data_IF_883253309224
#
_entry.id   IF_883253309224
#
_cell.length_a   1.000
_cell.length_b   1.000
_cell.length_c   1.000
_cell.angle_alpha   90.00
_cell.angle_beta   90.00
_cell.angle_gamma   90.00
#
_symmetry.space_group_name_H-M   'P 1'
#
loop_
_entity.id
_entity.type
_entity.pdbx_description
1 polymer ?
#
# COMPACT_ATOMS: atom_id res chain seq x y z
N UNK A 1 -6.76 39.68 -6.61
CA UNK A 1 -5.93 38.59 -5.81
C UNK A 1 -5.32 37.64 -6.66
N UNK A 2 -4.30 37.31 -6.91
CA UNK A 2 -3.33 36.31 -7.72
C UNK A 2 -3.41 35.30 -7.21
N UNK A 3 -4.36 34.25 -7.32
CA UNK A 3 -3.65 33.26 -6.92
C UNK A 3 -2.53 32.37 -7.67
N UNK A 4 -1.53 32.37 -6.62
CA UNK A 4 -0.55 31.61 -7.12
C UNK A 4 -0.72 29.75 -6.89
N UNK A 5 -0.69 29.03 -8.23
CA UNK A 5 -1.50 28.18 -8.06
C UNK A 5 0.29 27.35 -7.85
N UNK A 6 0.37 26.89 -6.85
CA UNK A 6 1.71 25.90 -6.61
C UNK A 6 1.09 24.50 -7.29
N UNK A 7 2.06 24.18 -8.21
CA UNK A 7 2.06 22.79 -8.26
C UNK A 7 2.28 21.81 -7.43
N UNK A 8 1.94 20.65 -7.38
CA UNK A 8 2.43 19.80 -6.45
C UNK A 8 3.76 19.17 -6.67
N UNK A 9 4.22 19.50 -7.80
CA UNK A 9 5.52 18.96 -8.40
C UNK A 9 6.71 19.78 -7.99
N UNK A 10 5.71 20.97 -7.55
CA UNK A 10 7.00 22.36 -7.06
C UNK A 10 7.56 22.19 -5.67
N UNK A 11 6.46 21.27 -4.78
CA UNK A 11 7.38 21.08 -3.56
C UNK A 11 8.21 19.82 -3.00
N UNK A 12 8.83 20.51 -2.08
CA UNK A 12 10.46 19.04 -1.83
C UNK A 12 10.09 18.08 -1.74
N UNK A 13 10.89 17.02 -1.68
CA UNK A 13 11.11 15.42 -1.84
C UNK A 13 10.14 15.11 -0.54
N UNK A 14 10.56 16.03 0.58
CA UNK A 14 10.43 15.68 1.85
C UNK A 14 8.94 15.83 1.88
N UNK A 15 8.54 16.59 2.08
CA UNK A 15 7.07 17.96 2.41
C UNK A 15 6.10 16.79 1.06
N UNK A 16 6.83 15.95 0.17
CA UNK A 16 5.56 15.08 -0.58
C UNK A 16 5.68 13.60 0.31
N UNK A 17 6.96 13.06 0.74
CA UNK A 17 6.76 12.04 2.10
C UNK A 17 5.86 12.14 3.09
N UNK A 18 5.96 13.58 3.88
CA UNK A 18 5.59 13.68 5.11
C UNK A 18 3.46 14.06 4.72
N UNK A 19 3.95 14.56 3.22
CA UNK A 19 2.23 14.38 2.80
C UNK A 19 1.61 12.79 2.83
N UNK A 20 2.47 11.97 1.99
CA UNK A 20 1.69 10.83 1.74
C UNK A 20 1.80 9.96 2.93
N UNK A 21 2.69 10.00 3.57
CA UNK A 21 2.29 9.54 5.06
C UNK A 21 1.32 8.95 6.07
N UNK A 22 0.32 10.51 5.77
CA UNK A 22 -0.95 11.06 6.36
C UNK A 22 -1.97 10.29 5.60
N UNK A 23 -2.07 9.68 4.56
CA UNK A 23 -2.76 9.17 3.70
C UNK A 23 -2.29 7.72 3.50
N UNK A 24 -3.21 7.07 3.16
CA UNK A 24 -3.72 5.21 2.89
C UNK A 24 -2.26 5.30 1.71
N UNK A 25 -1.65 3.90 2.42
CA UNK A 25 -0.44 3.93 1.44
C UNK A 25 -0.86 3.23 0.40
N UNK A 26 -2.38 2.23 0.66
CA UNK A 26 -2.65 1.69 -0.66
C UNK A 26 -3.02 2.90 -1.93
N UNK A 27 -3.98 3.74 -1.47
CA UNK A 27 -4.09 5.03 -2.56
C UNK A 27 -3.41 6.02 -2.77
N UNK A 28 -2.03 6.12 -2.02
CA UNK A 28 -0.79 6.72 -2.72
C UNK A 28 -0.29 5.78 -3.61
N UNK A 29 -0.26 4.96 -3.38
CA UNK A 29 0.50 3.91 -4.47
C UNK A 29 -0.47 3.64 -5.72
N UNK A 30 -1.66 3.18 -5.77
CA UNK A 30 -2.44 3.48 -6.79
C UNK A 30 -2.74 4.38 -7.36
N UNK A 31 -2.50 5.47 -6.80
CA UNK A 31 -2.19 7.08 -7.21
C UNK A 31 -1.74 7.62 -8.29
N UNK A 32 -0.68 7.21 -7.56
CA UNK A 32 1.19 8.20 -7.64
C UNK A 32 1.99 7.30 -8.99
N UNK A 33 1.36 5.96 -8.90
CA UNK A 33 2.18 4.92 -9.30
C UNK A 33 2.37 4.87 -11.11
N UNK A 34 3.45 5.24 -11.71
CA UNK A 34 3.63 5.32 -13.10
C UNK A 34 3.24 6.62 -13.49
N UNK A 35 3.06 7.32 -12.65
CA UNK A 35 2.09 8.79 -13.20
C UNK A 35 3.43 9.83 -13.59
N UNK A 36 4.27 9.93 -12.73
CA UNK A 36 5.48 11.00 -12.82
C UNK A 36 6.84 9.93 -12.22
N UNK A 37 7.79 10.10 -12.97
CA UNK A 37 9.59 9.26 -12.24
C UNK A 37 9.73 9.62 -10.95
N UNK A 38 9.17 11.18 -10.57
CA UNK A 38 9.85 11.36 -9.02
C UNK A 38 9.03 10.88 -8.29
N UNK A 39 7.74 10.76 -8.80
CA UNK A 39 6.24 9.94 -7.70
C UNK A 39 6.95 8.92 -7.37
N UNK A 40 7.36 8.16 -8.48
CA UNK A 40 7.51 6.51 -8.27
C UNK A 40 8.50 6.51 -7.47
N UNK A 41 10.06 7.38 -7.80
CA UNK A 41 10.90 7.21 -6.89
C UNK A 41 10.57 7.14 -5.27
N UNK A 42 9.72 8.68 -5.25
CA UNK A 42 9.49 8.61 -3.48
C UNK A 42 8.34 7.31 -3.33
N UNK A 43 7.34 6.94 -4.12
CA UNK A 43 6.28 5.51 -4.18
C UNK A 43 7.41 4.96 -3.41
N UNK A 44 8.78 4.67 -3.98
CA UNK A 44 9.81 3.29 -3.94
C UNK A 44 10.09 3.32 -2.07
N UNK A 45 10.38 4.88 -1.80
CA UNK A 45 11.16 4.96 -0.56
C UNK A 45 10.92 4.41 0.34
N UNK A 46 11.99 3.64 1.10
CA UNK A 46 11.52 2.52 2.26
C UNK A 46 10.86 3.14 3.33
N UNK A 47 11.31 4.44 3.84
CA UNK A 47 9.92 5.56 4.54
C UNK A 47 8.98 5.17 4.30
N UNK A 48 8.11 5.14 2.79
CA UNK A 48 7.04 5.00 2.58
C UNK A 48 6.56 3.66 2.87
N UNK A 49 7.55 2.47 2.33
CA UNK A 49 6.92 1.48 2.46
C UNK A 49 7.24 0.33 2.94
N UNK A 50 8.13 0.75 4.56
CA UNK A 50 8.63 -0.11 5.13
C UNK A 50 7.14 -0.97 5.59
N UNK A 51 5.87 -0.13 6.31
CA UNK A 51 4.99 -1.15 6.63
C UNK A 51 4.16 -0.49 6.06
N UNK A 52 2.96 -1.81 4.99
CA UNK A 52 2.49 -1.41 3.99
C UNK A 52 0.79 -2.09 4.66
N UNK A 53 -0.26 -0.98 4.94
CA UNK A 53 -1.31 -1.79 5.24
C UNK A 53 -2.53 -1.63 3.91
N UNK A 54 -2.31 -2.71 3.70
CA UNK A 54 -3.52 -3.25 2.87
C UNK A 54 -4.87 -3.89 3.20
N UNK A 55 -5.17 -3.25 4.15
CA UNK A 55 -6.44 -2.97 4.98
C UNK A 55 -7.36 -1.85 3.88
N UNK A 56 -8.31 -2.30 3.83
CA UNK A 56 -9.29 -1.05 3.06
C UNK A 56 -10.49 -0.63 4.58
N UNK A 57 -9.84 0.71 4.86
CA UNK A 57 -10.66 1.42 5.55
C UNK A 57 -11.06 2.45 4.81
N UNK A 58 -12.42 2.13 4.38
CA UNK A 58 -12.94 3.61 3.58
C UNK A 58 -13.85 4.22 5.20
N UNK A 59 -14.15 4.86 5.42
CA UNK A 59 -14.53 5.98 6.25
C UNK A 59 -16.12 5.81 6.59
N UNK A 60 -16.78 5.08 5.57
CA UNK A 60 -18.38 5.23 5.08
C UNK A 60 -18.88 3.78 5.34
N UNK A 61 -18.32 2.75 5.39
CA UNK A 61 -18.89 1.43 5.31
C UNK A 61 -17.64 0.12 5.73
N UNK A 62 -18.43 -0.51 6.84
CA UNK A 62 -17.26 -1.34 7.26
C UNK A 62 -17.46 -2.81 6.40
N UNK A 63 -17.49 -2.53 5.45
CA UNK A 63 -17.76 -3.65 4.69
C UNK A 63 -17.07 -3.47 3.25
N UNK A 64 -16.48 -2.30 2.89
CA UNK A 64 -15.84 -2.27 1.28
C UNK A 64 -14.37 -2.84 1.58
N UNK A 65 -14.22 -4.08 0.95
CA UNK A 65 -12.65 -4.52 0.69
C UNK A 65 -12.35 -4.29 -0.35
N UNK A 66 -11.08 -3.99 -0.44
CA UNK A 66 -10.33 -3.29 -1.43
C UNK A 66 -10.82 -4.05 -3.19
N UNK A 67 -11.07 -3.29 -3.98
CA UNK A 67 -11.24 -3.38 -5.41
C UNK A 67 -10.56 -4.60 -5.99
N UNK A 68 -10.89 -5.64 -7.04
CA UNK A 68 -10.02 -6.78 -7.69
C UNK A 68 -9.40 -5.73 -8.70
N UNK A 69 -9.76 -4.44 -8.94
CA UNK A 69 -8.83 -3.81 -9.94
C UNK A 69 -7.61 -3.04 -9.58
N UNK A 70 -7.86 -2.66 -7.99
CA UNK A 70 -6.95 -2.44 -7.18
C UNK A 70 -5.32 -3.41 -7.01
N UNK A 71 -6.33 -4.15 -6.30
CA UNK A 71 -5.34 -5.43 -5.80
C UNK A 71 -4.51 -5.98 -6.78
N UNK A 72 -5.29 -6.16 -7.71
CA UNK A 72 -4.75 -6.75 -9.39
C UNK A 72 -3.54 -5.46 -9.34
N UNK A 73 -3.56 -4.30 -9.79
CA UNK A 73 -2.62 -3.66 -9.90
C UNK A 73 -1.55 -3.21 -8.84
N UNK A 74 -1.88 -3.61 -7.87
CA UNK A 74 -0.93 -3.56 -6.61
C UNK A 74 -0.13 -4.80 -6.71
N UNK A 75 -0.46 -6.31 -7.29
CA UNK A 75 0.01 -7.27 -7.48
C UNK A 75 0.68 -7.41 -8.65
N UNK A 76 0.43 -6.89 -9.81
CA UNK A 76 1.00 -7.09 -10.67
C UNK A 76 1.95 -5.92 -11.12
N UNK A 77 1.72 -4.68 -10.45
CA UNK A 77 3.17 -3.85 -11.01
C UNK A 77 3.79 -3.41 -9.97
N UNK A 78 2.89 -2.99 -8.73
CA UNK A 78 3.84 -2.12 -7.63
C UNK A 78 4.72 -3.05 -6.51
N UNK A 79 3.93 -3.97 -6.16
CA UNK A 79 4.08 -5.24 -5.02
C UNK A 79 5.73 -5.60 -5.02
N UNK A 80 6.08 -6.01 -6.65
CA UNK A 80 6.95 -6.91 -7.29
C UNK A 80 8.11 -5.88 -7.54
N UNK A 81 7.83 -4.50 -7.19
CA UNK A 81 8.93 -3.45 -7.57
C UNK A 81 9.27 -2.67 -5.53
N UNK A 82 8.22 -2.93 -4.46
CA UNK A 82 8.84 -2.46 -3.07
C UNK A 82 8.88 -3.45 -2.37
N UNK A 83 8.31 -4.89 -2.66
CA UNK A 83 8.37 -5.58 -1.74
C UNK A 83 9.95 -6.17 -1.06
N UNK A 84 11.12 -5.64 -1.49
CA UNK A 84 12.21 -6.09 -0.98
C UNK A 84 12.67 -5.23 0.47
N UNK A 85 11.33 -3.62 0.68
CA UNK A 85 11.38 -3.15 1.46
C UNK A 85 10.31 -2.95 3.05
N UNK A 86 9.40 -3.93 2.22
CA UNK A 86 8.72 -4.18 3.35
C UNK A 86 8.69 -5.01 4.79
N UNK A 87 8.59 -4.54 5.94
CA UNK A 87 9.51 -5.35 6.92
C UNK A 87 7.84 -5.51 7.79
N UNK A 88 6.67 -4.62 7.58
CA UNK A 88 5.48 -5.11 7.94
C UNK A 88 4.75 -4.47 6.91
N UNK A 89 3.70 -5.78 6.88
CA UNK A 89 2.50 -6.28 5.59
C UNK A 89 0.78 -6.16 7.07
N UNK A 90 -0.06 -5.70 6.91
CA UNK A 90 -1.10 -5.48 7.38
C UNK A 90 -2.24 -5.97 6.01
N UNK A 91 -3.09 -7.31 6.22
CA UNK A 91 -3.92 -7.66 5.20
C UNK A 91 -5.22 -7.94 5.35
N UNK A 92 -5.91 -8.45 4.98
CA UNK A 92 -7.35 -8.97 5.15
C UNK A 92 -7.04 -10.60 4.34
N UNK A 93 -7.38 -11.33 5.00
CA UNK A 93 -7.47 -12.61 4.69
C UNK A 93 -7.78 -13.11 3.10
N UNK A 94 -8.62 -11.96 2.42
CA UNK A 94 -8.88 -12.58 1.27
C UNK A 94 -7.92 -12.12 0.26
N UNK A 95 -7.63 -10.84 -0.07
CA UNK A 95 -6.59 -10.86 -0.69
C UNK A 95 -4.90 -11.28 -0.41
N UNK A 96 -4.25 -11.71 0.79
CA UNK A 96 -4.07 -12.15 1.21
C UNK A 96 -2.88 -13.50 0.60
N UNK A 97 -3.91 -14.09 0.03
CA UNK A 97 -3.09 -15.48 -1.01
C UNK A 97 -2.85 -15.00 -2.12
N UNK A 98 -3.28 -14.00 -2.66
CA UNK A 98 -2.35 -13.29 -4.14
C UNK A 98 -1.48 -12.34 -3.87
N UNK A 99 -1.26 -11.85 -2.85
CA UNK A 99 -0.22 -11.03 -2.43
C UNK A 99 0.85 -12.10 -1.95
N UNK A 100 1.14 -12.85 -1.63
CA UNK A 100 1.90 -13.80 -1.14
C UNK A 100 2.35 -14.86 -2.61
N UNK A 101 1.47 -14.83 -3.49
CA UNK A 101 2.06 -15.19 -4.94
C UNK A 101 2.75 -14.42 -5.62
N UNK A 102 2.21 -13.33 -5.47
CA UNK A 102 3.50 -12.49 -7.04
C UNK A 102 4.89 -12.20 -6.12
N UNK A 103 4.97 -11.96 -4.88
CA UNK A 103 6.51 -11.64 -4.27
C UNK A 103 6.51 -12.45 -2.50
N UNK A 104 8.20 -12.47 -2.89
CA UNK A 104 8.55 -13.42 -1.84
C UNK A 104 9.32 -12.37 -0.92
N UNK A 105 8.49 -11.90 0.04
CA UNK A 105 9.08 -10.98 1.44
C UNK A 105 10.50 -11.39 2.58
N UNK A 106 11.12 -11.03 1.69
CA UNK A 106 12.33 -11.28 2.50
C UNK A 106 12.34 -10.43 3.46
N UNK A 107 12.21 -9.94 3.81
CA UNK A 107 12.52 -8.70 4.73
C UNK A 107 11.43 -8.52 5.70
N UNK A 108 10.14 -9.55 5.41
CA UNK A 108 8.94 -9.65 6.09
C UNK A 108 9.22 -10.35 7.54
N UNK A 109 8.90 -9.00 8.80
CA UNK A 109 8.95 -9.51 9.90
C UNK A 109 7.95 -9.70 10.77
N UNK A 110 6.41 -8.74 10.25
CA UNK A 110 5.70 -8.63 10.71
C UNK A 110 4.14 -8.82 9.97
N UNK A 111 3.47 -9.72 10.20
CA UNK A 111 2.33 -9.76 9.53
C UNK A 111 1.60 -10.03 10.18
N UNK A 112 0.53 -8.74 10.04
CA UNK A 112 -1.22 -8.67 10.64
C UNK A 112 -2.12 -8.97 9.42
N UNK A 113 -3.16 -9.80 10.29
CA UNK A 113 -3.98 -10.25 9.86
C UNK A 113 -5.24 -9.15 9.79
N UNK A 114 -6.20 -8.32 9.61
CA UNK A 114 -7.67 -8.03 9.74
C UNK A 114 -8.57 -8.57 9.72
N UNK A 115 -9.44 -8.56 10.64
CA UNK A 115 -10.59 -9.28 10.29
C UNK A 115 -11.13 -10.96 10.21
N UNK A 116 -9.77 -11.32 10.86
CA UNK A 116 -10.53 -12.79 11.17
C UNK A 116 -10.81 -13.56 11.96
N UNK A 117 -11.73 -13.97 11.56
CA UNK A 117 -13.14 -14.93 12.27
C UNK A 117 -11.65 -16.20 13.18
N UNK A 118 -11.76 -16.22 14.44
CA UNK A 118 -11.37 -17.61 14.95
C UNK A 118 -11.38 -19.14 14.12
N UNK A 119 -12.48 -18.81 13.65
CA UNK A 119 -12.61 -20.05 13.20
C UNK A 119 -11.54 -20.76 11.49
N UNK A 120 -11.75 -19.54 11.22
CA UNK A 120 -11.00 -19.21 9.52
C UNK A 120 -9.56 -19.24 10.28
N UNK A 121 -8.62 -19.05 11.02
CA UNK A 121 -7.63 -18.93 11.52
C UNK A 121 -6.58 -19.97 11.13
N UNK A 122 -7.15 -21.43 11.40
CA UNK A 122 -7.04 -22.32 11.36
C UNK A 122 -6.45 -22.85 9.76
N UNK A 123 -6.97 -22.74 9.25
CA UNK A 123 -7.06 -22.68 7.36
C UNK A 123 -5.66 -22.32 6.93
N UNK A 124 -5.22 -20.94 7.73
CA UNK A 124 -4.26 -20.07 7.17
C UNK A 124 -2.73 -21.20 7.76
N UNK A 125 -2.91 -21.61 9.28
CA UNK A 125 -1.93 -22.34 9.74
C UNK A 125 -1.47 -23.57 9.25
N UNK A 126 -2.07 -24.39 8.47
CA UNK A 126 -2.19 -25.50 7.87
C UNK A 126 -1.42 -25.57 6.37
#
# INVERSE_FOLDING_TARGET
MNSSTVHLLDLPDEMLIETFNKLSTVDVLNSIWGVNQRLDRLARNARFTHSLDLTVRTSYDERCSMSDVILDRLCSHILPQIHDNVNSLFVEPSPMQQIFRVCAYANLHRLTLSSIESKDFIKYLS
#
